data_IF_956184433175
#
_entry.id   IF_956184433175
#
_cell.length_a   1.000
_cell.length_b   1.000
_cell.length_c   1.000
_cell.angle_alpha   90.00
_cell.angle_beta   90.00
_cell.angle_gamma   90.00
#
_symmetry.space_group_name_H-M   'P 1'
#
loop_
_entity.id
_entity.type
_entity.pdbx_description
1 polymer ?
#
# COMPACT_ATOMS: atom_id res chain seq x y z
N UNK A 1 7.45 -0.01 24.74
CA UNK A 1 6.16 -0.14 23.77
C UNK A 1 6.31 0.98 23.20
N UNK A 2 6.71 1.06 21.57
CA UNK A 2 6.68 2.33 21.09
C UNK A 2 5.13 1.59 20.39
N UNK A 3 4.30 3.05 20.86
CA UNK A 3 2.86 2.81 20.45
C UNK A 3 3.09 3.61 18.47
N UNK A 4 3.28 2.91 17.65
CA UNK A 4 3.26 3.70 16.01
C UNK A 4 2.94 4.65 16.34
N UNK A 5 3.55 5.96 15.80
CA UNK A 5 2.76 6.88 15.64
C UNK A 5 2.05 7.39 14.63
N UNK A 6 0.42 6.91 14.95
CA UNK A 6 -0.30 6.77 14.30
C UNK A 6 -0.89 8.32 13.75
N UNK A 7 -0.37 9.18 14.66
CA UNK A 7 -0.58 10.69 14.41
C UNK A 7 0.11 11.23 13.10
N UNK A 8 1.69 10.71 13.20
CA UNK A 8 2.49 10.98 12.03
C UNK A 8 2.47 9.96 10.79
N UNK A 9 1.92 9.28 10.88
CA UNK A 9 1.26 8.08 9.67
C UNK A 9 0.13 8.98 9.06
N UNK A 10 -0.52 9.55 9.90
CA UNK A 10 -2.27 9.60 9.61
C UNK A 10 -1.90 11.19 9.13
N UNK A 11 -1.30 12.32 9.42
CA UNK A 11 -0.47 13.63 8.93
C UNK A 11 -0.64 13.76 8.14
N UNK A 12 0.40 12.51 7.08
CA UNK A 12 1.11 12.97 5.76
C UNK A 12 0.05 12.22 4.49
N UNK A 13 -1.12 11.53 5.49
CA UNK A 13 -1.07 10.28 4.57
C UNK A 13 -2.81 10.33 4.25
N UNK A 14 -3.45 11.16 5.26
CA UNK A 14 -4.74 11.18 5.34
C UNK A 14 -5.58 11.86 4.05
N UNK A 15 -4.52 12.37 3.22
CA UNK A 15 -5.21 13.11 1.96
C UNK A 15 -6.01 12.02 1.26
N UNK A 16 -5.19 10.64 1.00
CA UNK A 16 -6.25 9.67 0.43
C UNK A 16 -6.96 9.15 0.57
N UNK A 17 -7.04 8.68 2.25
CA UNK A 17 -8.38 8.60 3.00
C UNK A 17 -9.69 9.56 2.87
N UNK A 18 -9.57 11.03 2.77
CA UNK A 18 -10.47 12.22 2.22
C UNK A 18 -10.68 11.85 0.61
N UNK A 19 -9.95 11.84 -0.04
CA UNK A 19 -10.08 11.75 -1.64
C UNK A 19 -11.69 10.03 -1.76
N UNK A 20 -10.84 9.01 -0.59
CA UNK A 20 -11.65 7.80 -0.36
C UNK A 20 -13.30 8.31 -0.07
N UNK A 21 -13.31 9.15 0.81
CA UNK A 21 -14.67 9.72 1.52
C UNK A 21 -14.85 10.45 0.31
N UNK A 22 -14.64 11.45 -0.41
CA UNK A 22 -15.14 12.21 -1.65
C UNK A 22 -15.44 11.60 -3.00
N UNK A 23 -15.07 10.11 -3.13
CA UNK A 23 -15.25 8.93 -4.25
C UNK A 23 -16.75 8.42 -4.10
N UNK A 24 -16.95 8.22 -2.50
CA UNK A 24 -18.19 7.50 -1.65
C UNK A 24 -19.17 8.43 -2.11
N UNK A 25 -19.14 10.11 -1.76
CA UNK A 25 -19.93 11.00 -2.38
C UNK A 25 -19.97 11.19 -3.37
N UNK A 26 -19.35 10.73 -4.59
CA UNK A 26 -19.72 10.94 -5.48
C UNK A 26 -20.64 9.59 -6.06
N UNK A 27 -19.92 8.45 -5.57
CA UNK A 27 -20.96 7.11 -5.61
C UNK A 27 -22.44 7.19 -5.05
N UNK A 28 -22.42 8.13 -3.94
CA UNK A 28 -23.92 8.11 -3.23
C UNK A 28 -25.11 8.86 -4.36
N UNK A 29 -23.88 10.26 -4.78
CA UNK A 29 -24.41 10.73 -5.70
C UNK A 29 -24.79 10.69 -7.05
N UNK A 30 -23.94 9.89 -7.44
CA UNK A 30 -24.35 8.97 -8.91
C UNK A 30 -25.55 8.11 -8.73
N UNK A 31 -25.35 7.76 -7.45
CA UNK A 31 -26.80 6.69 -7.68
C UNK A 31 -28.12 7.24 -7.45
N UNK A 32 -28.36 8.38 -6.56
CA UNK A 32 -29.06 9.35 -6.44
C UNK A 32 -29.79 9.87 -7.53
N UNK A 33 -29.05 10.79 -8.72
CA UNK A 33 -29.41 10.83 -9.54
C UNK A 33 -29.76 10.36 -10.61
N UNK A 34 -28.93 8.88 -11.05
CA UNK A 34 -29.35 7.97 -11.61
C UNK A 34 -30.83 7.18 -11.12
N UNK A 35 -31.37 7.37 -9.74
CA UNK A 35 -32.11 7.20 -9.60
C UNK A 35 -33.78 8.34 -9.94
N UNK A 36 -33.10 9.20 -10.00
CA UNK A 36 -34.24 10.52 -10.29
C UNK A 36 -33.84 10.64 -12.14
N UNK A 37 -33.02 9.97 -12.71
CA UNK A 37 -33.26 10.21 -14.32
C UNK A 37 -32.69 11.24 -14.40
N UNK A 38 -31.84 12.13 -13.43
CA UNK A 38 -31.16 13.46 -13.71
C UNK A 38 -29.54 13.16 -14.19
N UNK A 39 -28.92 12.33 -14.02
CA UNK A 39 -27.40 12.11 -14.55
C UNK A 39 -26.86 12.46 -15.56
N UNK A 40 -26.23 13.34 -15.24
CA UNK A 40 -25.13 14.41 -16.32
C UNK A 40 -24.32 13.94 -16.56
N UNK A 41 -23.71 13.01 -17.51
CA UNK A 41 -22.51 12.67 -17.50
C UNK A 41 -21.56 13.41 -17.50
N UNK A 42 -21.82 14.57 -18.05
CA UNK A 42 -20.43 15.65 -17.88
C UNK A 42 -20.15 15.86 -17.04
N UNK A 43 -21.41 16.64 -15.58
CA UNK A 43 -21.19 16.78 -14.39
C UNK A 43 -20.25 15.48 -13.77
N UNK A 44 -20.42 14.72 -13.94
CA UNK A 44 -20.13 12.92 -13.62
C UNK A 44 -18.39 12.95 -13.99
N UNK A 45 -18.26 13.33 -15.22
CA UNK A 45 -16.76 13.37 -15.68
C UNK A 45 -16.08 14.13 -14.67
N UNK A 46 -16.16 15.51 -14.72
CA UNK A 46 -16.05 16.63 -14.33
C UNK A 46 -15.56 16.48 -12.84
N UNK A 47 -16.50 15.82 -12.00
CA UNK A 47 -16.17 15.45 -11.03
C UNK A 47 -15.05 14.61 -10.80
N UNK A 48 -15.29 13.61 -11.79
CA UNK A 48 -14.21 12.22 -11.69
C UNK A 48 -12.68 13.27 -11.77
N UNK A 49 -13.03 13.99 -12.74
CA UNK A 49 -11.41 14.47 -13.20
C UNK A 49 -10.80 15.36 -12.18
N UNK A 50 -11.38 15.97 -11.30
CA UNK A 50 -11.16 16.43 -10.21
C UNK A 50 -10.38 15.85 -9.06
N UNK A 51 -10.81 14.91 -8.42
CA UNK A 51 -10.94 13.93 -8.03
C UNK A 51 -9.27 12.94 -8.43
N UNK A 52 -9.25 12.53 -9.49
CA UNK A 52 -8.08 12.05 -10.78
C UNK A 52 -7.00 12.57 -10.50
N UNK A 53 -7.40 13.90 -10.40
CA UNK A 53 -6.11 15.20 -10.27
C UNK A 53 -5.52 15.15 -9.38
N UNK A 54 -6.29 15.16 -7.98
CA UNK A 54 -5.85 14.79 -6.72
C UNK A 54 -5.07 13.76 -6.41
N UNK A 55 -6.05 12.86 -6.52
CA UNK A 55 -4.62 11.57 -6.97
C UNK A 55 -3.52 11.57 -7.16
N UNK A 56 -3.36 11.90 -8.67
CA UNK A 56 -2.05 11.69 -9.50
C UNK A 56 -1.43 13.18 -8.79
N UNK A 57 -1.37 13.75 -8.60
CA UNK A 57 -0.65 15.23 -7.90
C UNK A 57 0.39 14.82 -6.33
N UNK A 58 -0.81 14.04 -5.51
CA UNK A 58 -0.47 13.36 -4.64
C UNK A 58 0.42 12.22 -4.85
N UNK A 59 0.11 11.51 -5.30
CA UNK A 59 1.02 10.63 -5.97
C UNK A 59 2.10 11.05 -6.61
N UNK A 60 2.34 11.95 -7.15
CA UNK A 60 3.73 12.59 -7.76
C UNK A 60 4.52 13.17 -7.03
N UNK A 61 3.78 13.53 -6.00
CA UNK A 61 4.87 14.48 -5.02
C UNK A 61 5.09 13.34 -3.44
N UNK A 62 4.83 12.39 -3.90
CA UNK A 62 5.33 10.89 -3.18
C UNK A 62 7.18 10.58 -2.98
N UNK A 63 7.96 10.64 -2.40
CA UNK A 63 9.54 10.58 -2.44
C UNK A 63 9.24 9.47 -3.32
N UNK A 64 9.86 9.25 -4.65
CA UNK A 64 10.45 8.39 -5.53
C UNK A 64 11.07 6.81 -4.90
N UNK A 65 9.97 5.61 -5.18
CA UNK A 65 11.01 4.58 -4.83
C UNK A 65 12.51 4.54 -5.27
N UNK A 66 13.60 4.26 -4.16
CA UNK A 66 14.55 4.21 -4.74
C UNK A 66 14.07 2.70 -6.08
N UNK A 67 13.66 2.78 -7.01
CA UNK A 67 13.40 1.93 -7.95
C UNK A 67 15.50 0.88 -8.00
N UNK A 68 14.84 -0.18 -8.14
CA UNK A 68 16.60 -1.33 -7.56
C UNK A 68 17.22 -1.23 -8.97
N UNK A 69 18.08 -0.07 -8.82
CA UNK A 69 19.16 0.15 -9.75
C UNK A 69 20.10 -0.60 -9.22
N UNK A 70 20.49 -1.81 -10.22
CA UNK A 70 21.76 -2.45 -10.03
C UNK A 70 22.82 -1.41 -9.72
N UNK A 71 23.59 -2.01 -8.54
CA UNK A 71 24.68 -1.44 -8.48
C UNK A 71 25.70 -2.04 -8.78
N UNK A 72 26.37 -1.26 -9.75
CA UNK A 72 27.63 -1.15 -10.11
C UNK A 72 28.79 -0.84 -9.66
N UNK A 73 29.45 -1.14 -8.97
CA UNK A 73 30.57 -1.14 -8.13
C UNK A 73 30.96 1.12 -7.79
N UNK A 74 31.45 1.30 -7.11
CA UNK A 74 32.96 1.69 -6.43
C UNK A 74 32.88 2.12 -5.39
N UNK A 75 34.24 1.22 -4.76
CA UNK A 75 34.82 1.38 -3.76
C UNK A 75 35.55 3.26 -3.73
N UNK A 76 35.73 3.86 -2.58
CA UNK A 76 37.03 4.57 -2.49
C UNK A 76 37.57 4.00 -1.39
N UNK A 77 39.51 3.69 -1.80
CA UNK A 77 40.28 3.23 -0.75
C UNK A 77 41.14 4.67 -0.53
N UNK A 78 41.06 5.12 0.75
CA UNK A 78 42.36 5.94 1.32
C UNK A 78 42.59 5.22 2.21
N UNK A 79 43.89 4.98 2.38
CA UNK A 79 45.38 4.66 3.64
C UNK A 79 45.89 5.55 4.11
N UNK A 80 45.91 5.73 5.32
CA UNK A 80 47.19 6.29 6.26
C UNK A 80 47.15 6.64 7.80
N UNK A 81 47.25 5.58 8.35
CA UNK A 81 48.39 5.81 9.64
C UNK A 81 48.18 6.96 10.19
N UNK A 82 48.88 7.10 11.71
CA UNK A 82 49.13 5.96 12.70
C UNK A 82 49.27 7.38 14.15
N UNK A 83 49.14 6.66 15.13
CA UNK A 83 49.76 7.42 16.66
C UNK A 83 48.34 7.31 17.38
N UNK A 84 47.95 6.79 18.80
CA UNK A 84 48.68 6.08 20.11
C UNK A 84 47.99 5.67 21.13
N UNK A 85 47.59 4.52 21.54
CA UNK A 85 47.99 4.42 23.51
C UNK A 85 46.64 4.54 24.27
N UNK A 86 45.57 3.83 25.04
CA UNK A 86 45.46 3.47 26.12
C UNK A 86 44.80 4.03 26.68
N UNK A 87 43.71 4.35 27.38
CA UNK A 87 43.24 4.06 28.75
C UNK A 87 41.91 3.36 28.46
N UNK A 88 41.30 2.42 29.96
CA UNK A 88 40.93 1.53 30.29
C UNK A 88 39.11 1.90 30.86
N UNK A 89 38.01 0.93 30.22
CA UNK A 89 37.11 0.40 30.04
C UNK A 89 36.52 1.50 31.18
N UNK A 90 35.36 2.25 31.66
CA UNK A 90 34.22 2.70 32.28
C UNK A 90 33.13 2.08 31.73
N UNK A 91 31.98 1.19 32.14
CA UNK A 91 31.04 0.78 31.39
C UNK A 91 29.76 1.90 31.71
N UNK A 92 29.31 2.29 30.46
CA UNK A 92 28.11 3.34 30.26
C UNK A 92 27.45 2.15 29.13
N UNK A 93 25.71 2.62 29.65
CA UNK A 93 25.76 2.09 28.55
C UNK A 93 25.61 3.01 27.42
N UNK A 94 25.42 1.88 26.14
CA UNK A 94 25.45 2.28 24.74
C UNK A 94 24.15 2.51 24.22
N UNK A 95 24.59 4.20 24.44
CA UNK A 95 23.13 4.66 23.19
C UNK A 95 22.85 4.38 21.77
N UNK A 96 22.12 3.38 21.51
CA UNK A 96 22.16 3.11 19.90
C UNK A 96 23.02 3.95 18.89
N UNK A 97 23.71 3.31 17.92
CA UNK A 97 24.75 3.85 16.97
C UNK A 97 23.39 4.81 16.44
N UNK A 98 24.21 6.33 15.71
CA UNK A 98 23.27 6.94 14.92
C UNK A 98 23.14 6.15 13.16
N UNK A 99 23.72 5.15 13.05
CA UNK A 99 23.40 4.52 11.97
C UNK A 99 21.69 3.75 12.06
N UNK A 100 21.73 2.81 13.15
CA UNK A 100 20.66 2.51 13.44
C UNK A 100 19.15 3.01 13.58
N UNK A 101 19.31 4.10 14.10
CA UNK A 101 18.13 5.36 14.22
C UNK A 101 18.25 5.79 12.79
N UNK A 102 18.92 6.30 11.91
CA UNK A 102 19.01 6.42 10.82
C UNK A 102 18.31 6.02 9.49
N UNK A 103 18.93 4.33 9.85
CA UNK A 103 17.99 3.24 8.82
C UNK A 103 16.59 2.72 9.65
N UNK A 104 16.10 2.91 11.09
CA UNK A 104 14.77 3.01 11.55
C UNK A 104 13.75 4.14 10.79
N UNK A 105 13.85 5.06 10.44
CA UNK A 105 13.64 6.39 10.00
C UNK A 105 13.28 6.08 7.87
N UNK A 106 14.05 5.88 7.76
CA UNK A 106 14.24 5.29 6.31
C UNK A 106 13.18 4.70 5.84
N UNK A 107 13.69 3.09 6.49
CA UNK A 107 12.38 1.98 6.41
C UNK A 107 10.75 2.36 7.09
N UNK A 108 10.83 3.46 7.64
CA UNK A 108 9.43 3.71 8.38
C UNK A 108 8.75 4.52 7.22
N UNK A 109 9.35 5.44 6.64
CA UNK A 109 9.13 6.93 5.66
C UNK A 109 8.51 5.54 4.96
N UNK A 110 9.90 4.45 3.56
CA UNK A 110 9.31 3.80 3.13
C UNK A 110 7.96 3.08 2.88
N UNK A 111 8.07 2.24 4.31
CA UNK A 111 6.57 1.56 4.13
C UNK A 111 5.49 2.94 4.68
N UNK A 112 5.61 3.56 4.70
CA UNK A 112 4.44 4.81 4.74
C UNK A 112 4.20 5.13 3.26
N UNK A 113 5.04 5.64 3.06
CA UNK A 113 5.44 5.82 1.29
C UNK A 113 4.59 4.48 0.44
N UNK A 114 4.55 3.11 0.71
CA UNK A 114 4.01 2.07 0.09
C UNK A 114 2.87 2.14 0.42
N UNK A 115 2.35 2.54 1.99
CA UNK A 115 0.80 1.75 2.27
C UNK A 115 0.25 2.90 1.51
N UNK A 116 0.53 4.93 1.19
CA UNK A 116 0.31 5.90 0.90
C UNK A 116 -0.44 5.06 -0.83
N UNK A 117 0.68 4.85 -1.25
CA UNK A 117 0.70 4.32 -2.82
C UNK A 117 -0.34 3.25 -2.82
N UNK A 118 -0.29 1.92 -2.56
CA UNK A 118 -1.49 1.10 -2.18
C UNK A 118 -2.98 1.96 -2.24
N UNK A 119 -3.20 2.65 -1.07
CA UNK A 119 -4.19 3.58 -1.27
C UNK A 119 -4.72 4.20 -1.96
N UNK A 120 -4.08 4.98 -2.54
CA UNK A 120 -4.12 5.68 -3.74
C UNK A 120 -4.39 5.02 -5.28
N UNK A 121 -3.58 4.10 -5.64
CA UNK A 121 -4.11 3.00 -6.43
C UNK A 121 -5.33 2.44 -6.09
N UNK A 122 -5.30 2.11 -4.84
CA UNK A 122 -6.88 1.46 -4.45
C UNK A 122 -8.07 2.39 -5.08
N UNK A 123 -7.58 3.55 -4.51
CA UNK A 123 -8.68 4.94 -4.90
C UNK A 123 -9.22 5.04 -6.69
N UNK A 124 -8.12 4.71 -6.98
CA UNK A 124 -7.99 5.12 -9.11
C UNK A 124 -9.02 4.02 -9.08
N UNK A 125 -8.58 3.00 -8.56
CA UNK A 125 -9.57 1.77 -9.18
C UNK A 125 -10.89 2.01 -8.48
N UNK A 126 -11.17 2.64 -7.48
CA UNK A 126 -12.60 2.86 -6.75
C UNK A 126 -13.31 3.71 -7.71
N UNK A 127 -12.76 5.11 -7.87
CA UNK A 127 -13.29 5.86 -8.87
C UNK A 127 -13.23 5.73 -10.07
N UNK A 128 -12.45 4.87 -10.59
CA UNK A 128 -12.97 4.23 -12.27
C UNK A 128 -14.10 3.39 -12.42
N UNK A 129 -14.14 2.54 -11.20
CA UNK A 129 -15.63 1.33 -11.22
C UNK A 129 -16.81 2.00 -10.57
N UNK A 130 -16.87 3.40 -10.03
CA UNK A 130 -18.10 4.15 -9.95
C UNK A 130 -18.48 5.14 -11.05
N UNK A 131 -17.06 5.78 -11.49
CA UNK A 131 -17.66 6.34 -13.10
C UNK A 131 -18.13 5.54 -14.11
N UNK A 132 -17.13 4.57 -14.27
CA UNK A 132 -16.99 3.06 -15.94
C UNK A 132 -17.98 2.36 -15.48
N UNK A 133 -18.56 2.19 -14.10
CA UNK A 133 -19.41 0.57 -13.90
C UNK A 133 -17.45 -0.30 -13.87
N UNK A 134 -18.03 -1.51 -13.71
CA UNK A 134 -17.35 -2.65 -13.58
C UNK A 134 -16.59 -3.11 -14.65
N UNK A 135 -15.40 -2.82 -14.99
CA UNK A 135 -15.13 -2.71 -16.49
C UNK A 135 -13.15 -3.16 -15.60
N UNK A 136 -12.87 -4.38 -15.31
CA UNK A 136 -11.96 -5.55 -15.01
C UNK A 136 -10.73 -5.42 -16.09
N UNK A 137 -11.24 -5.41 -17.08
CA UNK A 137 -10.43 -5.49 -18.31
C UNK A 137 -9.53 -4.05 -18.74
N UNK A 138 -10.27 -2.90 -17.97
CA UNK A 138 -9.42 -1.75 -18.22
C UNK A 138 -7.89 -1.58 -18.64
N UNK A 139 -7.21 -1.32 -19.11
CA UNK A 139 -5.78 -1.20 -19.13
C UNK A 139 -5.21 -0.72 -17.97
N UNK A 140 -6.29 0.71 -17.33
CA UNK A 140 -6.15 1.66 -16.15
C UNK A 140 -6.04 1.22 -15.12
N UNK A 141 -7.01 0.44 -15.03
CA UNK A 141 -7.64 -0.46 -13.69
C UNK A 141 -6.84 -1.80 -13.34
N UNK A 142 -6.24 -2.29 -14.34
CA UNK A 142 -5.09 -3.45 -14.46
C UNK A 142 -3.89 -2.74 -14.14
N UNK A 143 -3.14 -2.02 -14.73
CA UNK A 143 -1.96 -1.35 -14.07
C UNK A 143 -2.28 -1.17 -12.57
N UNK A 144 -3.04 -0.46 -11.86
CA UNK A 144 -3.47 -0.41 -10.88
C UNK A 144 -3.10 -1.52 -9.76
N UNK A 145 -3.96 -2.15 -10.11
CA UNK A 145 -4.33 -3.63 -9.93
C UNK A 145 -2.61 -4.43 -9.57
N UNK A 146 -1.64 -4.39 -10.29
CA UNK A 146 -0.59 -5.07 -10.61
C UNK A 146 0.58 -3.98 -9.67
N UNK A 147 0.46 -3.51 -9.54
CA UNK A 147 1.19 -1.91 -8.48
C UNK A 147 0.91 -2.39 -7.37
N UNK A 148 -0.67 -2.63 -6.72
CA UNK A 148 -1.23 -2.95 -5.30
C UNK A 148 -0.69 -4.22 -4.91
N UNK A 149 -0.77 -4.98 -6.50
CA UNK A 149 0.05 -6.10 -5.65
C UNK A 149 1.54 -6.57 -5.52
N UNK A 150 2.04 -6.11 -6.20
CA UNK A 150 3.46 -5.76 -5.85
C UNK A 150 3.86 -4.97 -4.82
N UNK A 151 3.13 -4.08 -4.67
CA UNK A 151 3.47 -3.26 -3.17
C UNK A 151 3.05 -4.30 -1.95
N UNK A 152 2.03 -5.01 -2.13
CA UNK A 152 1.56 -5.73 -0.96
C UNK A 152 2.71 -6.97 -0.59
N UNK A 153 3.00 -7.56 -1.74
CA UNK A 153 4.74 -8.71 -2.33
C UNK A 153 5.56 -7.94 -1.40
N UNK A 154 5.73 -6.89 -1.56
CA UNK A 154 7.31 -5.67 -0.75
C UNK A 154 7.34 -6.13 0.57
N UNK A 155 5.71 -5.39 0.74
CA UNK A 155 5.46 -5.13 2.58
C UNK A 155 5.50 -6.31 3.60
N UNK A 156 5.18 -7.14 2.81
CA UNK A 156 5.38 -8.57 3.47
C UNK A 156 6.71 -9.12 3.39
N UNK A 157 7.84 -8.95 2.19
CA UNK A 157 8.70 -8.93 2.64
C UNK A 157 9.56 -8.60 3.84
N UNK A 158 9.13 -7.26 3.84
CA UNK A 158 9.99 -6.50 4.76
C UNK A 158 9.61 -7.38 6.05
N UNK A 159 8.22 -7.76 6.21
CA UNK A 159 7.72 -8.34 7.53
C UNK A 159 8.46 -9.71 7.58
N UNK A 160 8.30 -10.50 6.85
CA UNK A 160 9.15 -11.81 7.38
C UNK A 160 11.15 -11.08 7.43
N UNK A 161 11.50 -10.60 6.73
CA UNK A 161 12.54 -10.63 7.65
C UNK A 161 13.29 -9.46 8.82
N UNK A 162 11.72 -8.72 9.51
CA UNK A 162 11.99 -8.72 10.83
C UNK A 162 11.82 -9.33 11.80
N UNK A 163 11.19 -10.62 11.69
CA UNK A 163 10.60 -11.16 12.60
C UNK A 163 11.80 -12.58 13.71
N UNK A 164 12.82 -11.63 13.38
CA UNK A 164 14.02 -12.69 14.14
C UNK A 164 14.17 -11.74 15.60
N UNK A 165 13.87 -10.91 15.99
CA UNK A 165 14.24 -10.14 17.10
C UNK A 165 13.59 -9.52 17.72
N UNK A 166 12.15 -9.30 17.28
CA UNK A 166 11.27 -8.36 18.80
C UNK A 166 9.39 -8.67 17.59
N UNK A 167 8.79 -9.95 18.59
CA UNK A 167 7.38 -10.00 18.02
C UNK A 167 6.34 -8.79 18.59
N UNK A 168 6.48 -7.89 17.64
CA UNK A 168 4.82 -6.70 17.40
C UNK A 168 4.61 -6.19 16.31
N UNK A 169 5.53 -6.40 15.76
CA UNK A 169 5.28 -4.86 14.74
C UNK A 169 4.73 -5.23 13.20
N UNK A 170 4.11 -6.42 13.33
CA UNK A 170 3.64 -6.68 11.45
C UNK A 170 2.54 -7.08 11.31
N UNK A 171 1.65 -6.85 11.93
CA UNK A 171 -0.34 -7.44 12.09
C UNK A 171 -0.72 -6.39 11.59
N UNK A 172 -0.58 -5.27 12.53
CA UNK A 172 -1.21 -4.06 12.29
C UNK A 172 -1.05 -3.37 11.22
N UNK A 173 -0.05 -3.06 10.01
CA UNK A 173 0.23 -2.82 8.68
C UNK A 173 -0.33 -3.46 7.62
N UNK A 174 -0.57 -5.11 7.83
CA UNK A 174 -1.52 -5.48 6.71
C UNK A 174 -2.83 -5.33 6.87
N UNK A 175 -3.74 -4.95 8.62
CA UNK A 175 -4.85 -4.89 8.44
C UNK A 175 -5.13 -3.47 8.19
N UNK A 176 -4.23 -2.64 7.80
CA UNK A 176 -4.44 -0.98 6.96
C UNK A 176 -5.07 -1.70 6.04
N UNK A 177 -3.92 -2.74 5.41
CA UNK A 177 -4.36 -2.77 3.71
C UNK A 177 -5.54 -3.56 3.43
N UNK A 178 -6.41 -4.17 4.23
CA UNK A 178 -7.71 -4.78 3.73
C UNK A 178 -8.60 -4.42 2.71
N UNK A 179 -8.56 -3.19 3.12
CA UNK A 179 -9.74 -2.37 2.18
C UNK A 179 -9.02 -2.50 0.53
N UNK A 180 -7.88 -2.18 0.62
CA UNK A 180 -6.98 -2.25 -0.91
C UNK A 180 -7.06 -3.27 -1.23
N UNK A 181 -6.74 -4.63 -0.85
CA UNK A 181 -6.79 -5.89 -1.18
C UNK A 181 -7.80 -6.63 -1.73
N UNK A 182 -9.09 -5.82 -1.01
CA UNK A 182 -10.69 -6.25 -1.52
C UNK A 182 -10.43 -5.56 -2.95
N UNK A 183 -10.29 -4.41 -3.31
CA UNK A 183 -10.93 -3.52 -4.23
C UNK A 183 -9.65 -4.18 -5.57
N UNK A 184 -8.40 -4.40 -5.24
CA UNK A 184 -7.53 -4.90 -6.11
C UNK A 184 -7.64 -6.72 -6.69
N UNK A 185 -7.70 -7.67 -5.20
CA UNK A 185 -7.93 -8.65 -5.42
C UNK A 185 -9.01 -9.09 -6.14
N UNK A 186 -10.48 -8.64 -5.61
CA UNK A 186 -11.70 -8.13 -6.73
C UNK A 186 -11.54 -8.21 -8.16
N UNK A 187 -10.52 -7.69 -8.69
CA UNK A 187 -10.55 -7.26 -10.33
C UNK A 187 -9.95 -8.11 -10.49
N UNK A 188 -8.52 -8.71 -10.01
CA UNK A 188 -7.85 -9.78 -10.79
C UNK A 188 -8.11 -10.81 -11.26
N UNK A 189 -7.26 -10.47 -12.31
CA UNK A 189 -8.12 -11.94 -14.06
C UNK A 189 -7.20 -13.01 -13.42
N UNK A 190 -7.90 -14.10 -14.01
CA UNK A 190 -7.84 -15.31 -14.28
C UNK A 190 -6.50 -16.04 -14.31
N UNK A 191 -5.87 -17.20 -14.11
CA UNK A 191 -4.50 -17.26 -14.21
C UNK A 191 -3.51 -16.29 -13.31
N UNK A 192 -2.59 -15.72 -13.29
CA UNK A 192 -1.34 -15.76 -12.82
C UNK A 192 -2.20 -14.47 -11.32
N UNK A 193 -2.86 -13.21 -12.00
CA UNK A 193 -3.18 -12.49 -10.80
C UNK A 193 -4.04 -12.88 -9.82
N UNK A 194 -4.99 -13.82 -9.75
CA UNK A 194 -5.71 -14.61 -9.14
C UNK A 194 -4.74 -15.47 -8.07
N UNK A 195 -3.70 -15.92 -8.62
CA UNK A 195 -2.94 -16.82 -8.34
C UNK A 195 -1.39 -16.26 -6.84
N UNK A 196 -1.62 -14.84 -7.06
CA UNK A 196 -0.82 -14.31 -6.66
C UNK A 196 -1.38 -13.58 -5.77
N UNK A 197 -2.81 -13.21 -5.59
CA UNK A 197 -3.68 -13.00 -5.05
C UNK A 197 -4.03 -14.13 -3.77
N UNK A 198 -3.83 -15.14 -3.80
CA UNK A 198 -3.98 -16.53 -3.21
C UNK A 198 -2.87 -16.55 -2.48
N UNK A 199 -1.75 -16.15 -2.93
CA UNK A 199 -0.01 -16.60 -2.63
C UNK A 199 0.13 -15.81 -1.23
N UNK A 200 -0.67 -14.41 -1.46
CA UNK A 200 -0.27 -13.37 -0.13
C UNK A 200 -1.33 -13.93 0.77
N UNK A 201 -2.67 -13.94 0.51
CA UNK A 201 -3.75 -14.59 1.72
C UNK A 201 -3.19 -16.19 2.23
N UNK A 202 -2.62 -17.15 1.52
CA UNK A 202 -2.39 -18.45 2.42
C UNK A 202 -1.12 -17.76 3.35
N UNK A 203 0.10 -17.02 2.95
CA UNK A 203 0.96 -16.96 3.89
C UNK A 203 0.05 -16.12 5.59
N UNK A 204 -0.87 -15.15 5.16
CA UNK A 204 -1.59 -14.21 6.04
C UNK A 204 -2.09 -15.08 6.91
N UNK A 205 -2.35 -16.44 6.31
CA UNK A 205 -3.51 -17.75 7.42
C UNK A 205 -3.26 -18.12 8.10
N UNK A 206 -1.65 -18.69 8.25
CA UNK A 206 -0.07 -19.15 9.16
C UNK A 206 -0.55 -18.14 10.29
N UNK A 207 -1.09 -16.87 10.49
CA UNK A 207 -0.82 -15.73 11.37
C UNK A 207 -2.57 -16.14 12.05
N UNK A 208 -2.80 -17.20 13.34
CA UNK A 208 -3.82 -17.68 13.79
C UNK A 208 -5.38 -16.74 14.19
N UNK A 209 -5.18 -15.51 14.13
CA UNK A 209 -6.40 -14.55 14.24
C UNK A 209 -6.73 -13.38 13.29
N UNK A 210 -6.60 -13.97 11.96
CA UNK A 210 -6.87 -13.05 11.03
C UNK A 210 -8.38 -12.57 10.59
N UNK A 211 -9.33 -12.12 11.39
CA UNK A 211 -10.68 -12.42 11.45
C UNK A 211 -10.87 -11.62 10.22
N UNK A 212 -10.61 -10.57 9.97
CA UNK A 212 -10.94 -9.43 8.80
C UNK A 212 -10.58 -9.79 7.33
N UNK A 213 -8.84 -9.92 6.95
CA UNK A 213 -8.48 -10.27 5.63
C UNK A 213 -9.03 -11.81 5.73
N UNK A 214 -9.62 -12.66 6.12
CA UNK A 214 -10.25 -13.98 5.68
C UNK A 214 -11.47 -13.29 5.28
N UNK A 215 -12.36 -12.42 6.24
CA UNK A 215 -13.60 -12.36 5.00
C UNK A 215 -13.39 -10.95 3.66
N UNK A 216 -12.08 -10.32 3.61
CA UNK A 216 -11.62 -10.19 2.50
C UNK A 216 -11.30 -10.87 1.35
N UNK A 217 -10.61 -11.89 1.87
CA UNK A 217 -10.61 -13.48 0.81
C UNK A 217 -11.82 -13.83 0.27
N UNK A 218 -12.45 -14.05 0.93
CA UNK A 218 -13.85 -14.76 0.76
C UNK A 218 -14.71 -13.87 0.07
N UNK A 219 -14.71 -12.55 0.50
CA UNK A 219 -15.12 -11.37 -0.84
C UNK A 219 -14.67 -11.28 -1.89
N UNK A 220 -13.39 -11.62 -2.03
CA UNK A 220 -12.72 -11.19 -3.50
C UNK A 220 -13.28 -12.68 -4.33
N UNK A 221 -13.15 -13.80 -3.34
CA UNK A 221 -13.14 -15.43 -4.50
C UNK A 221 -14.69 -15.63 -4.69
N UNK A 222 -15.62 -14.96 -3.97
CA UNK A 222 -16.89 -14.63 -4.40
C UNK A 222 -17.49 -13.91 -5.62
N UNK A 223 -16.90 -13.12 -5.49
CA UNK A 223 -16.65 -11.90 -6.52
C UNK A 223 -16.02 -12.44 -7.56
N UNK A 224 -14.98 -13.47 -8.02
CA UNK A 224 -15.01 -14.61 -8.97
C UNK A 224 -15.57 -15.23 -9.23
N UNK A 225 -16.07 -15.80 -8.60
CA UNK A 225 -17.48 -16.58 -8.82
C UNK A 225 -18.55 -16.30 -9.66
N UNK A 226 -19.16 -15.24 -8.96
CA UNK A 226 -19.89 -14.16 -9.82
C UNK A 226 -19.52 -13.91 -11.21
N UNK A 227 -18.26 -13.78 -11.39
CA UNK A 227 -18.02 -13.33 -12.43
C UNK A 227 -18.52 -14.35 -13.86
N UNK A 228 -17.87 -15.31 -13.43
CA UNK A 228 -17.82 -17.05 -14.03
C UNK A 228 -19.41 -17.30 -14.03
N UNK A 229 -20.16 -16.95 -13.29
CA UNK A 229 -21.83 -16.99 -13.89
C UNK A 229 -22.57 -16.38 -14.70
N UNK A 230 -21.94 -15.02 -15.16
CA UNK A 230 -21.97 -14.03 -16.14
C UNK A 230 -21.53 -14.51 -17.92
N UNK A 231 -20.72 -15.62 -17.88
CA UNK A 231 -19.93 -16.29 -19.02
C UNK A 231 -21.16 -17.31 -19.88
#
# INVERSE_FOLDING_TARGET
MDLLDVGGIIGRQSWVLAVVGEIATLAAWKKERQAQAQLDMVELDSYAADLRSVLDTGLAELPAHPSRSTSSNSTPRTATTHDGISSLSTTKMTPNTPAQQSWSNTTRSHIVNMTTRIWADAAHIYLSVVVSEWQPCAAVIRKYVLEILALLEELRAIGDHRHRETDRYDWATLKTHEWPFCVAGSLAKPGSDQARVRALTKALSSLENVGTLRLATEIVELTWQHRRGLG
#
